data_IF_786504698524
#
_entry.id   IF_786504698524
#
_cell.length_a   1.000
_cell.length_b   1.000
_cell.length_c   1.000
_cell.angle_alpha   90.00
_cell.angle_beta   90.00
_cell.angle_gamma   90.00
#
_symmetry.space_group_name_H-M   'P 1'
#
loop_
_entity.id
_entity.type
_entity.pdbx_description
1 polymer ?
#
# COMPACT_ATOMS: atom_id res chain seq x y z
N UNK A 1 20.33 6.57 -3.04
CA UNK A 1 19.21 6.51 -2.40
C UNK A 1 17.87 5.93 -2.57
N UNK A 2 16.91 5.48 -1.87
CA UNK A 2 16.29 4.17 -1.92
C UNK A 2 15.32 4.81 -3.43
N UNK A 3 14.79 4.24 -3.93
CA UNK A 3 13.35 4.71 -4.60
C UNK A 3 11.96 4.19 -3.81
N UNK A 4 10.95 4.69 -3.71
CA UNK A 4 9.65 4.58 -3.58
C UNK A 4 9.19 3.55 -3.70
N UNK A 5 8.93 2.26 -3.22
CA UNK A 5 8.29 1.26 -3.89
C UNK A 5 7.43 0.78 -3.04
N UNK A 6 5.86 0.18 -3.61
CA UNK A 6 4.64 -0.48 -3.41
C UNK A 6 4.48 -1.49 -3.69
N UNK A 7 3.99 -2.40 -3.43
CA UNK A 7 3.97 -3.52 -3.10
C UNK A 7 2.58 -4.70 -2.79
N UNK A 8 1.74 -5.44 -2.97
CA UNK A 8 1.16 -6.32 -2.83
C UNK A 8 0.89 -7.15 -3.40
N UNK A 9 0.35 -8.39 -2.63
CA UNK A 9 0.72 -10.08 -2.64
C UNK A 9 -0.24 -10.46 -1.69
N UNK A 10 -0.74 -11.63 -2.12
CA UNK A 10 -1.49 -12.83 -1.36
C UNK A 10 -0.42 -13.54 -0.59
N UNK A 11 -0.65 -13.08 1.17
CA UNK A 11 0.13 -14.32 2.13
C UNK A 11 -0.30 -15.97 2.01
N UNK A 12 0.46 -16.63 2.67
CA UNK A 12 0.17 -18.24 2.22
C UNK A 12 -1.70 -18.58 3.14
N UNK A 13 -1.92 -17.42 3.69
CA UNK A 13 -3.57 -17.85 4.10
C UNK A 13 -4.68 -16.86 3.37
N UNK A 14 -4.12 -16.35 2.12
CA UNK A 14 -5.52 -15.99 1.34
C UNK A 14 -5.46 -14.23 1.75
N UNK A 15 -4.55 -13.83 2.83
CA UNK A 15 -4.73 -12.34 3.03
C UNK A 15 -4.00 -11.47 2.32
N UNK A 16 -4.49 -10.29 1.72
CA UNK A 16 -4.12 -8.88 1.12
C UNK A 16 -3.30 -8.55 2.14
N UNK A 17 -1.80 -8.32 1.42
CA UNK A 17 -1.00 -7.63 2.28
C UNK A 17 -0.24 -6.41 1.12
N UNK A 18 0.19 -5.35 1.79
CA UNK A 18 0.81 -4.42 1.26
C UNK A 18 2.04 -3.87 1.79
N UNK A 19 3.21 -3.62 1.30
CA UNK A 19 4.44 -3.18 1.37
C UNK A 19 4.51 -2.05 1.08
N UNK A 20 4.99 -0.87 2.07
CA UNK A 20 5.29 0.13 1.55
C UNK A 20 6.80 0.81 1.84
N UNK A 21 7.82 1.10 0.77
CA UNK A 21 9.38 1.41 1.00
C UNK A 21 9.18 2.81 0.71
N UNK A 22 10.32 3.56 1.80
CA UNK A 22 10.53 5.34 1.32
C UNK A 22 11.71 4.88 0.94
N UNK A 23 11.73 6.29 0.21
CA UNK A 23 12.96 7.10 -0.15
C UNK A 23 13.93 6.92 0.63
N UNK A 24 14.07 6.15 1.67
CA UNK A 24 15.08 6.45 2.68
C UNK A 24 15.42 4.65 3.43
N UNK A 25 14.48 4.01 2.65
CA UNK A 25 14.53 2.37 2.55
C UNK A 25 13.74 1.72 3.58
N UNK A 26 13.11 2.56 4.55
CA UNK A 26 12.03 1.75 5.46
C UNK A 26 10.99 1.31 4.75
N UNK A 27 10.39 0.54 5.29
CA UNK A 27 9.64 -0.21 4.78
C UNK A 27 8.63 -0.41 6.42
N UNK A 28 7.34 -0.45 5.65
CA UNK A 28 6.08 -0.84 6.62
C UNK A 28 5.22 -1.88 5.83
N UNK A 29 4.20 -2.91 6.84
CA UNK A 29 3.34 -3.59 5.99
C UNK A 29 2.40 -3.44 6.63
N UNK A 30 0.97 -3.76 5.62
CA UNK A 30 -0.18 -3.67 5.76
C UNK A 30 -0.69 -5.12 5.78
N UNK A 31 -2.03 -5.29 6.54
CA UNK A 31 -2.83 -6.09 6.18
C UNK A 31 -4.25 -5.64 5.59
N UNK A 32 -4.63 -6.61 4.95
CA UNK A 32 -6.29 -6.00 4.22
C UNK A 32 -7.37 -7.71 3.97
N UNK A 33 -8.24 -7.06 4.68
CA UNK A 33 -9.43 -8.54 4.58
C UNK A 33 -9.96 -8.33 3.32
N UNK A 34 -10.41 -6.85 3.57
CA UNK A 34 -11.29 -6.71 2.03
C UNK A 34 -11.02 -5.34 1.61
N UNK A 35 -9.78 -4.97 1.09
CA UNK A 35 -9.07 -4.23 0.36
C UNK A 35 -10.33 -3.27 -0.60
N UNK A 36 -10.94 -2.31 -0.28
CA UNK A 36 -11.40 -1.79 -1.45
C UNK A 36 -10.89 -1.36 -2.98
N UNK A 37 -10.78 -1.26 -3.84
CA UNK A 37 -10.52 -1.28 -5.27
C UNK A 37 -9.70 0.19 -5.67
N UNK A 38 -10.05 0.73 -5.03
CA UNK A 38 -9.48 1.97 -4.60
C UNK A 38 -9.07 2.56 -3.06
N UNK A 39 -7.94 3.67 -3.08
CA UNK A 39 -8.36 4.67 -1.90
C UNK A 39 -7.75 5.82 -2.05
N UNK A 40 -8.34 6.47 -3.13
CA UNK A 40 -7.88 7.76 -3.67
C UNK A 40 -8.72 9.09 -2.85
N UNK A 41 -10.07 8.31 -2.29
CA UNK A 41 -10.71 8.99 -1.09
C UNK A 41 -10.61 9.18 0.36
N UNK A 42 -9.12 8.28 0.40
CA UNK A 42 -9.06 8.65 1.85
C UNK A 42 -8.04 10.08 2.32
N UNK A 43 -8.46 10.46 3.64
CA UNK A 43 -7.22 11.40 3.97
C UNK A 43 -5.83 10.41 4.51
N UNK A 44 -4.87 11.86 4.31
CA UNK A 44 -3.42 11.27 5.29
C UNK A 44 -3.50 10.30 6.03
N UNK A 45 -4.57 10.50 6.97
CA UNK A 45 -4.89 9.91 8.76
C UNK A 45 -5.11 8.35 7.97
N UNK A 46 -5.37 8.15 7.07
CA UNK A 46 -6.01 6.67 6.64
C UNK A 46 -4.29 5.56 6.19
N UNK A 47 -3.50 6.32 5.90
CA UNK A 47 -2.21 5.94 5.15
C UNK A 47 -1.55 6.05 6.76
N UNK A 48 -1.05 7.05 7.40
CA UNK A 48 -0.42 7.42 8.15
C UNK A 48 -0.64 6.78 9.87
N UNK A 49 -0.18 7.02 10.53
CA UNK A 49 -0.53 6.91 11.83
C UNK A 49 -0.88 5.56 12.68
N UNK A 50 -0.17 4.58 12.42
CA UNK A 50 -0.31 3.05 13.28
C UNK A 50 -1.48 2.32 11.88
N UNK A 51 -2.29 3.01 11.18
CA UNK A 51 -3.55 2.28 10.38
C UNK A 51 -2.91 1.70 8.86
N UNK A 52 -2.35 2.01 8.39
CA UNK A 52 -1.63 1.12 7.10
C UNK A 52 -0.18 1.17 7.30
N UNK A 53 0.32 2.53 6.83
CA UNK A 53 1.74 2.65 6.27
C UNK A 53 2.57 4.24 7.31
N UNK A 54 2.67 3.76 8.25
CA UNK A 54 3.38 4.76 9.14
C UNK A 54 4.65 5.47 8.83
N UNK A 55 5.56 5.09 7.80
CA UNK A 55 6.55 5.61 7.03
C UNK A 55 6.54 6.42 5.79
N UNK A 56 4.61 6.67 5.57
CA UNK A 56 4.19 8.15 4.80
C UNK A 56 4.08 9.22 5.65
N UNK A 57 5.29 9.81 5.01
CA UNK A 57 5.53 11.51 5.83
C UNK A 57 5.09 12.45 5.29
N UNK A 58 4.34 12.51 3.98
CA UNK A 58 4.68 13.30 2.87
C UNK A 58 3.53 13.23 2.15
N UNK A 59 2.90 14.31 1.23
CA UNK A 59 2.20 14.58 0.39
C UNK A 59 2.28 13.50 -1.07
N UNK A 60 3.64 13.86 -1.04
CA UNK A 60 4.79 12.72 -2.77
C UNK A 60 4.13 10.79 -2.25
N UNK A 61 4.34 10.79 -0.99
CA UNK A 61 4.31 9.72 -0.41
C UNK A 61 2.57 9.14 -0.51
N UNK A 62 1.74 9.85 -0.18
CA UNK A 62 0.71 9.98 -0.37
C UNK A 62 -0.39 9.00 -1.63
N UNK A 63 0.51 10.73 -2.59
CA UNK A 63 -0.09 10.07 -3.93
C UNK A 63 0.62 8.96 -4.69
N UNK A 64 2.06 8.92 -4.44
CA UNK A 64 2.50 7.08 -5.13
C UNK A 64 1.64 6.13 -4.45
N UNK A 65 1.30 5.73 -2.99
CA UNK A 65 0.92 4.88 -2.25
C UNK A 65 -0.61 4.90 -2.96
N UNK A 66 -1.21 5.50 -3.37
CA UNK A 66 -2.62 5.67 -4.02
C UNK A 66 -2.52 5.41 -5.11
N UNK A 67 -1.66 5.79 -5.99
CA UNK A 67 -1.46 5.58 -7.67
C UNK A 67 -1.05 4.04 -7.37
N UNK A 68 -0.41 3.83 -6.51
CA UNK A 68 0.16 2.06 -6.74
C UNK A 68 -0.43 0.69 -5.82
N UNK A 69 -1.45 1.83 -4.88
CA UNK A 69 -2.50 0.97 -4.54
C UNK A 69 -3.13 0.48 -5.60
N UNK A 70 -3.89 1.35 -6.59
CA UNK A 70 -4.73 0.71 -7.44
C UNK A 70 -4.05 -0.33 -8.59
N UNK A 71 -2.69 0.37 -8.90
CA UNK A 71 -1.99 -0.85 -9.74
C UNK A 71 -1.86 -2.25 -9.16
N UNK A 72 -1.57 -2.08 -8.41
CA UNK A 72 -0.70 -3.47 -7.53
C UNK A 72 -2.50 -4.73 -6.86
N UNK A 73 -3.26 -3.91 -6.47
CA UNK A 73 -4.32 -4.88 -6.39
C UNK A 73 -5.36 -5.12 -7.35
N UNK A 74 -5.28 -4.51 -8.57
CA UNK A 74 -5.82 -4.86 -10.02
C UNK A 74 -5.13 -6.14 -9.96
N UNK A 75 -3.84 -5.91 -10.38
CA UNK A 75 -2.78 -7.26 -10.52
C UNK A 75 -2.67 -8.36 -9.46
N UNK A 76 -3.02 -7.95 -8.42
CA UNK A 76 -3.44 -9.02 -7.08
C UNK A 76 -4.96 -9.67 -7.59
N UNK A 77 -6.17 -9.07 -7.94
CA UNK A 77 -7.42 -9.69 -8.59
C UNK A 77 -6.93 -10.32 -9.70
N UNK A 78 -6.52 -9.94 -10.25
CA UNK A 78 -6.59 -11.09 -11.94
C UNK A 78 -5.88 -12.10 -11.43
N UNK A 79 -4.49 -11.75 -10.84
CA UNK A 79 -4.05 -13.38 -10.80
C UNK A 79 -4.96 -14.73 -9.52
N UNK A 80 -5.89 -13.98 -9.20
CA UNK A 80 -7.01 -14.83 -8.28
C UNK A 80 -8.27 -15.46 -9.17
N UNK A 81 -7.75 -15.25 -10.67
CA UNK A 81 -9.16 -15.67 -10.92
C UNK A 81 -8.70 -16.85 -12.30
#
# INVERSE_FOLDING_TARGET
>A
MARLKFEMWIDRDGNIMSRFTDGKGRSTDSYWSSPPDSIDHVGPEYLRYNYRHPNVGNAKHEAFVKRRFKEEFQKVKTNTV
#
